data_IF_163964323416
#
_entry.id   IF_163964323416
#
_cell.length_a   1.000
_cell.length_b   1.000
_cell.length_c   1.000
_cell.angle_alpha   90.00
_cell.angle_beta   90.00
_cell.angle_gamma   90.00
#
_symmetry.space_group_name_H-M   'P 1'
#
loop_
_entity.id
_entity.type
_entity.pdbx_description
1 polymer ?
#
# COMPACT_ATOMS: atom_id res chain seq x y z
N UNK A 1 -5.67 -16.93 -18.54
CA UNK A 1 -5.99 -16.47 -17.21
C UNK A 1 -4.69 -17.14 -16.18
N UNK A 2 -3.57 -15.93 -15.87
CA UNK A 2 -2.78 -16.50 -14.94
C UNK A 2 -3.39 -16.71 -13.57
N UNK A 3 -3.17 -18.14 -13.08
CA UNK A 3 -3.97 -18.61 -11.89
C UNK A 3 -3.13 -17.70 -11.04
N UNK A 4 -4.14 -16.37 -10.15
CA UNK A 4 -3.67 -16.16 -9.36
C UNK A 4 -4.08 -16.52 -8.03
N UNK A 5 -3.01 -17.38 -7.53
CA UNK A 5 -2.94 -18.00 -6.61
C UNK A 5 -2.91 -17.30 -5.19
N UNK A 6 -2.44 -15.84 -5.11
CA UNK A 6 -2.51 -14.64 -4.27
C UNK A 6 -3.52 -13.96 -3.69
N UNK A 7 -4.64 -14.27 -5.17
CA UNK A 7 -5.53 -13.44 -4.67
C UNK A 7 -6.96 -15.23 -3.91
N UNK A 8 -6.76 -16.11 -4.86
CA UNK A 8 -7.07 -17.30 -4.08
C UNK A 8 -6.75 -17.28 -2.42
N UNK A 9 -5.72 -17.21 -2.34
CA UNK A 9 -5.47 -16.92 -0.91
C UNK A 9 -5.72 -16.30 0.00
N UNK A 10 -5.74 -14.93 -0.36
CA UNK A 10 -6.52 -13.85 0.38
C UNK A 10 -7.73 -13.93 0.35
N UNK A 11 -8.66 -14.49 -0.54
CA UNK A 11 -10.34 -14.82 -0.62
C UNK A 11 -10.70 -15.98 0.31
N UNK A 12 -9.56 -16.60 0.97
CA UNK A 12 -9.72 -17.88 1.62
C UNK A 12 -9.98 -17.23 3.40
N UNK A 13 -9.33 -15.96 3.70
CA UNK A 13 -8.99 -15.46 4.51
C UNK A 13 -10.18 -14.35 4.83
N UNK A 14 -10.88 -13.81 3.72
CA UNK A 14 -12.07 -12.92 3.37
C UNK A 14 -12.99 -13.82 3.93
N UNK A 15 -13.38 -15.01 3.61
CA UNK A 15 -14.40 -16.22 4.01
C UNK A 15 -14.12 -16.47 5.37
N UNK A 16 -13.09 -16.74 5.44
CA UNK A 16 -12.89 -16.65 7.38
C UNK A 16 -12.69 -15.69 8.27
N UNK A 17 -13.01 -14.51 7.88
CA UNK A 17 -12.82 -13.46 8.94
C UNK A 17 -14.47 -12.75 8.61
N UNK A 18 -15.24 -13.59 7.92
CA UNK A 18 -16.25 -12.66 7.96
C UNK A 18 -17.38 -13.34 9.47
N UNK A 19 -16.88 -14.72 10.00
CA UNK A 19 -17.83 -14.91 11.54
C UNK A 19 -16.82 -13.77 12.63
N UNK A 20 -15.96 -13.31 12.36
CA UNK A 20 -15.02 -12.59 13.43
C UNK A 20 -14.89 -10.95 12.79
N UNK A 21 -15.94 -10.51 12.45
CA UNK A 21 -15.31 -8.68 11.98
C UNK A 21 -17.09 -8.34 13.05
N UNK A 22 -16.28 -7.06 13.35
CA UNK A 22 -16.99 -6.54 14.04
C UNK A 22 -17.90 -5.55 12.88
N UNK A 23 -19.22 -5.42 13.51
CA UNK A 23 -20.64 -4.45 12.82
C UNK A 23 -20.13 -3.81 11.77
N UNK A 24 -19.14 -2.78 11.94
CA UNK A 24 -18.48 -1.73 10.89
C UNK A 24 -17.65 -2.67 9.71
N UNK A 25 -16.82 -3.71 10.01
CA UNK A 25 -16.48 -4.24 9.25
C UNK A 25 -17.11 -5.19 8.13
N UNK A 26 -18.26 -5.53 8.86
CA UNK A 26 -19.47 -6.35 8.14
C UNK A 26 -20.25 -5.67 7.06
N UNK A 27 -20.89 -4.36 7.65
CA UNK A 27 -20.84 -3.82 6.55
C UNK A 27 -20.65 -2.88 5.36
N UNK A 28 -19.49 -2.99 5.61
CA UNK A 28 -18.03 -2.48 4.66
C UNK A 28 -18.19 -3.62 3.31
N UNK A 29 -17.87 -5.22 3.68
CA UNK A 29 -18.00 -5.92 3.15
C UNK A 29 -19.21 -6.95 2.44
N UNK A 30 -20.52 -5.98 3.27
CA UNK A 30 -21.58 -6.59 2.40
C UNK A 30 -22.05 -5.46 1.36
N UNK A 31 -21.72 -4.40 1.89
CA UNK A 31 -22.17 -2.80 0.71
C UNK A 31 -20.79 -3.02 -0.63
N UNK A 32 -19.28 -3.46 -0.47
CA UNK A 32 -18.80 -3.61 -1.27
C UNK A 32 -19.22 -4.76 -2.20
N UNK A 33 -20.14 -4.10 -3.13
CA UNK A 33 -20.08 -5.14 -4.91
C UNK A 33 -18.46 -5.90 -4.66
N UNK A 34 -18.33 -7.29 -4.58
CA UNK A 34 -16.92 -7.88 -4.75
C UNK A 34 -16.46 -7.33 -6.50
N UNK A 35 -17.43 -6.72 -7.27
CA UNK A 35 -17.05 -6.21 -8.63
C UNK A 35 -16.00 -4.91 -7.84
N UNK A 36 -16.42 -4.10 -7.41
CA UNK A 36 -15.73 -3.01 -6.76
C UNK A 36 -14.70 -3.38 -6.59
N UNK A 37 -14.27 -4.75 -5.69
CA UNK A 37 -12.70 -4.65 -5.10
C UNK A 37 -11.98 -4.64 -6.49
N UNK A 38 -12.21 -6.20 -7.80
CA UNK A 38 -11.65 -6.11 -8.74
C UNK A 38 -11.55 -4.55 -9.80
N UNK A 39 -11.96 -3.87 -9.23
CA UNK A 39 -11.83 -2.54 -10.04
C UNK A 39 -11.25 -0.93 -9.53
N UNK A 40 -9.88 -1.19 -8.78
CA UNK A 40 -9.35 -0.38 -7.95
C UNK A 40 -9.54 1.29 -8.64
N UNK A 41 -9.71 1.45 -10.10
CA UNK A 41 -9.63 2.29 -10.99
C UNK A 41 -11.87 3.24 -10.67
N UNK A 42 -12.06 1.96 -10.84
CA UNK A 42 -13.34 2.43 -10.56
C UNK A 42 -13.99 2.59 -9.32
N UNK A 43 -13.78 2.43 -8.07
CA UNK A 43 -13.88 2.39 -6.65
C UNK A 43 -14.11 3.78 -5.78
N UNK A 44 -13.92 4.86 -6.82
CA UNK A 44 -13.74 6.25 -6.41
C UNK A 44 -12.25 6.14 -5.34
N UNK A 45 -11.56 5.36 -5.44
CA UNK A 45 -10.40 5.15 -4.81
C UNK A 45 -9.52 6.68 -4.91
N UNK A 46 -9.52 6.74 -6.03
CA UNK A 46 -8.43 7.59 -7.18
C UNK A 46 -9.01 8.92 -7.34
N UNK A 47 -8.82 10.15 -6.92
CA UNK A 47 -9.52 11.79 -7.33
C UNK A 47 -8.42 11.26 -9.13
N UNK A 48 -9.41 11.76 -10.49
CA UNK A 48 -8.82 11.74 -11.76
C UNK A 48 -8.41 13.26 -11.71
N UNK A 49 -7.00 12.75 -12.19
CA UNK A 49 -5.95 14.27 -12.57
C UNK A 49 -7.19 14.99 -13.72
N UNK A 50 -6.96 16.25 -13.51
CA UNK A 50 -7.48 17.12 -14.15
C UNK A 50 -6.07 18.82 -14.15
N UNK A 51 -6.10 19.28 -14.78
CA UNK A 51 -5.21 19.90 -14.86
C UNK A 51 -4.95 21.00 -13.84
N UNK A 52 -6.47 21.74 -14.13
CA UNK A 52 -6.67 22.77 -13.29
C UNK A 52 -6.30 22.66 -11.89
N UNK A 53 -7.25 21.68 -11.37
CA UNK A 53 -7.27 20.82 -9.80
C UNK A 53 -5.43 20.72 -9.14
N UNK A 54 -5.52 19.64 -10.40
CA UNK A 54 -3.44 20.01 -9.70
C UNK A 54 -2.73 20.91 -10.02
N UNK A 55 -3.01 21.73 -10.46
CA UNK A 55 -2.42 23.60 -10.64
C UNK A 55 -2.71 23.94 -8.91
N UNK A 56 -3.97 23.98 -9.12
CA UNK A 56 -4.69 24.98 -7.54
C UNK A 56 -4.09 24.01 -6.58
N UNK A 57 -4.25 22.58 -6.22
CA UNK A 57 -3.95 21.67 -5.35
C UNK A 57 -2.10 22.05 -4.48
N UNK A 58 -1.48 21.78 -5.94
CA UNK A 58 0.18 22.32 -5.83
C UNK A 58 0.33 23.11 -5.01
N UNK A 59 -0.47 24.68 -5.85
CA UNK A 59 -0.14 25.61 -5.03
C UNK A 59 -0.40 25.80 -3.78
N UNK A 60 -1.87 25.66 -3.34
CA UNK A 60 -2.21 25.09 -1.70
C UNK A 60 -1.32 24.27 -1.25
N UNK A 61 -0.59 23.10 -0.99
CA UNK A 61 0.01 21.89 -0.66
C UNK A 61 1.57 22.41 -0.89
N UNK A 62 2.02 23.19 -1.81
CA UNK A 62 3.29 24.42 -1.35
C UNK A 62 3.11 24.98 -0.15
N UNK A 63 2.59 25.86 -0.23
CA UNK A 63 2.26 26.97 1.38
C UNK A 63 2.54 25.90 2.59
N UNK A 64 1.77 24.95 2.90
CA UNK A 64 1.90 23.90 3.93
C UNK A 64 2.79 23.23 3.88
N UNK A 65 3.38 22.30 2.96
CA UNK A 65 4.48 21.81 2.69
C UNK A 65 6.05 22.40 2.82
N UNK A 66 6.13 23.09 2.40
CA UNK A 66 7.18 23.67 1.87
C UNK A 66 7.75 23.54 0.18
N UNK A 67 8.69 24.10 -0.23
CA UNK A 67 8.76 24.02 -1.58
C UNK A 67 10.15 22.45 -1.68
N UNK A 68 10.78 22.30 -1.06
CA UNK A 68 11.98 21.16 -0.92
C UNK A 68 11.56 20.24 -0.71
N UNK A 69 9.95 19.64 -0.09
CA UNK A 69 9.42 18.38 -0.39
C UNK A 69 9.67 18.16 -1.69
N UNK A 70 8.50 19.15 -2.79
CA UNK A 70 8.32 18.75 -4.09
C UNK A 70 9.82 18.68 -5.28
N UNK A 71 10.79 19.22 -4.38
CA UNK A 71 12.29 18.56 -5.40
C UNK A 71 12.46 17.36 -4.85
N UNK A 72 12.00 17.00 -4.01
CA UNK A 72 12.41 15.35 -3.25
C UNK A 72 12.33 14.28 -3.93
N UNK A 73 13.15 13.41 -4.40
CA UNK A 73 13.55 12.09 -5.25
C UNK A 73 12.11 11.33 -5.35
N UNK A 74 11.71 11.11 -3.82
CA UNK A 74 10.43 10.50 -3.21
C UNK A 74 8.95 11.01 -3.85
N UNK A 75 8.87 12.28 -3.75
CA UNK A 75 7.92 13.26 -4.37
C UNK A 75 8.21 12.99 -6.10
N UNK A 76 9.20 13.14 -6.32
CA UNK A 76 9.31 12.62 -7.92
C UNK A 76 8.62 11.41 -8.16
N UNK A 77 8.87 10.73 -7.47
CA UNK A 77 8.77 9.07 -7.70
C UNK A 77 7.16 8.94 -7.92
N UNK A 78 6.11 9.41 -6.35
CA UNK A 78 4.89 9.51 -6.33
C UNK A 78 4.50 10.32 -7.44
N UNK A 79 5.03 11.27 -7.55
CA UNK A 79 4.68 11.99 -9.70
C UNK A 79 4.47 10.82 -10.32
N UNK A 80 5.61 10.80 -10.73
CA UNK A 80 5.34 9.27 -11.91
C UNK A 80 4.44 8.03 -11.65
N UNK A 81 4.60 7.65 -10.56
CA UNK A 81 3.16 6.59 -10.06
C UNK A 81 2.33 7.24 -10.29
N UNK A 82 1.51 8.48 -9.57
CA UNK A 82 0.47 9.12 -10.29
C UNK A 82 0.00 9.20 -11.76
N UNK A 83 1.04 9.96 -12.45
CA UNK A 83 1.40 10.27 -13.90
C UNK A 83 0.65 8.58 -14.69
N UNK A 84 1.01 7.68 -14.19
CA UNK A 84 0.78 6.34 -14.64
C UNK A 84 -0.61 5.91 -14.29
N UNK A 85 -1.21 6.71 -13.20
CA UNK A 85 -2.37 5.76 -12.79
C UNK A 85 -3.56 7.01 -13.12
N UNK A 86 -3.05 7.84 -13.72
CA UNK A 86 -4.11 9.25 -14.05
C UNK A 86 -4.88 10.04 -12.93
N UNK A 87 -3.92 9.98 -11.59
CA UNK A 87 -4.46 10.87 -10.30
C UNK A 87 -4.11 11.62 -10.30
N UNK A 88 -4.66 12.12 -9.59
CA UNK A 88 -3.92 13.46 -8.78
C UNK A 88 -3.17 13.39 -7.79
N UNK A 89 -2.43 14.18 -7.28
CA UNK A 89 -1.52 13.45 -6.37
C UNK A 89 -2.08 14.25 -4.81
N UNK A 90 -2.74 13.63 -4.03
CA UNK A 90 -3.27 14.00 -2.74
C UNK A 90 -2.06 14.57 -1.45
N UNK A 91 -3.00 14.77 -0.99
CA UNK A 91 -2.06 14.98 0.86
C UNK A 91 -1.52 14.45 1.40
N UNK A 92 -1.99 13.15 1.18
CA UNK A 92 -1.87 11.33 1.81
C UNK A 92 -0.38 11.54 0.88
N UNK A 93 0.06 11.34 -0.17
CA UNK A 93 0.71 11.17 -1.03
C UNK A 93 2.19 12.37 -0.70
N UNK A 94 2.11 13.06 -0.52
CA UNK A 94 2.97 14.11 0.12
C UNK A 94 3.50 13.73 1.12
N UNK A 95 2.58 13.78 2.35
CA UNK A 95 2.79 12.62 3.72
C UNK A 95 3.56 11.58 3.22
N UNK A 96 3.31 10.60 2.25
CA UNK A 96 4.41 9.48 2.15
C UNK A 96 5.92 9.78 1.82
N UNK A 97 5.79 11.01 1.18
CA UNK A 97 6.64 11.51 0.61
C UNK A 97 8.22 11.92 1.22
N UNK A 98 6.76 12.65 2.71
CA UNK A 98 7.58 13.27 3.20
C UNK A 98 8.57 11.84 4.57
N UNK A 99 7.53 11.14 4.89
CA UNK A 99 7.76 10.02 5.58
C UNK A 99 8.99 9.35 5.10
N UNK A 100 9.09 9.00 3.81
CA UNK A 100 10.17 8.33 3.23
C UNK A 100 11.32 9.56 3.14
N UNK A 101 11.27 10.54 2.90
CA UNK A 101 12.65 11.27 3.35
C UNK A 101 13.20 11.26 4.56
N UNK A 102 12.00 11.31 5.44
CA UNK A 102 12.63 11.14 6.74
C UNK A 102 13.40 9.91 7.34
N UNK A 103 12.63 8.96 6.62
CA UNK A 103 13.58 7.10 6.83
C UNK A 103 14.59 7.91 6.20
N UNK A 104 15.11 7.85 4.91
CA UNK A 104 15.96 7.97 3.87
C UNK A 104 17.03 8.67 4.63
N UNK A 105 16.95 10.11 5.37
CA UNK A 105 17.84 10.70 6.22
C UNK A 105 18.10 10.16 7.38
N UNK A 106 17.59 9.15 7.89
CA UNK A 106 18.16 8.36 9.18
C UNK A 106 18.89 6.85 8.73
N UNK A 107 18.81 6.91 7.66
CA UNK A 107 20.01 5.29 7.30
C UNK A 107 18.91 4.01 7.34
N UNK A 108 17.52 4.18 7.71
CA UNK A 108 16.77 3.84 8.06
C UNK A 108 15.34 2.86 6.83
N UNK A 109 15.83 3.46 5.26
CA UNK A 109 15.27 2.49 4.58
C UNK A 109 15.97 1.39 3.81
N UNK A 110 17.10 1.30 4.65
CA UNK A 110 17.88 -0.10 4.48
C UNK A 110 17.07 -1.52 5.10
N UNK A 111 15.91 -1.14 6.09
CA UNK A 111 15.83 -1.81 7.20
C UNK A 111 14.76 -2.37 6.73
N UNK A 112 13.77 -3.53 6.99
CA UNK A 112 12.70 -4.20 6.98
C UNK A 112 11.86 -3.12 7.36
N UNK A 113 10.91 -2.89 6.74
CA UNK A 113 9.59 -2.05 7.06
C UNK A 113 8.20 -2.90 6.76
N UNK A 114 7.41 -2.24 8.30
CA UNK A 114 5.96 -2.98 8.36
C UNK A 114 5.28 -1.83 8.31
N UNK A 115 4.29 -1.46 7.04
CA UNK A 115 2.74 -1.04 7.35
C UNK A 115 1.74 -1.67 7.98
N UNK A 116 1.39 -0.91 8.53
CA UNK A 116 -0.28 -1.21 9.04
C UNK A 116 -1.17 -0.58 9.12
N UNK A 117 -2.19 -0.86 7.63
CA UNK A 117 -3.28 0.12 7.14
C UNK A 117 -2.84 0.72 6.22
N UNK A 118 -1.89 0.50 5.38
CA UNK A 118 -2.38 1.38 4.04
C UNK A 118 -2.89 0.62 2.84
N UNK A 119 -4.12 1.03 3.29
CA UNK A 119 -5.36 0.39 2.60
C UNK A 119 -5.89 1.08 1.05
N UNK A 120 -4.31 1.43 0.61
CA UNK A 120 -4.14 1.44 -1.29
C UNK A 120 -3.08 1.63 -1.37
N UNK A 121 -2.14 1.01 -0.94
CA UNK A 121 -0.66 0.79 -1.01
C UNK A 121 -0.17 1.77 -1.19
N UNK A 122 0.27 3.09 -0.59
CA UNK A 122 0.32 4.51 -1.15
C UNK A 122 2.08 4.31 -0.95
N UNK A 123 1.99 4.25 0.33
CA UNK A 123 3.28 4.02 1.24
C UNK A 123 4.35 2.68 0.40
N UNK A 124 3.17 1.74 0.39
CA UNK A 124 4.37 0.41 -0.24
C UNK A 124 4.52 0.71 -2.02
N UNK A 125 3.89 1.53 -2.19
CA UNK A 125 4.02 1.76 -3.55
C UNK A 125 5.53 2.46 -4.05
N UNK A 126 5.61 3.60 -2.79
CA UNK A 126 6.42 4.21 -2.62
C UNK A 126 7.72 3.78 -2.42
N UNK A 127 7.48 2.87 -1.67
CA UNK A 127 8.81 1.90 -1.25
C UNK A 127 9.33 1.19 -2.60
N UNK A 128 8.45 0.57 -3.02
CA UNK A 128 8.85 -0.06 -4.36
C UNK A 128 9.29 0.92 -5.73
N UNK A 129 8.73 1.98 -5.80
CA UNK A 129 9.13 3.14 -6.46
C UNK A 129 11.27 3.23 -6.12
N UNK A 130 11.06 3.16 -5.05
CA UNK A 130 12.80 3.46 -4.49
C UNK A 130 13.93 2.58 -5.20
N UNK A 131 13.48 1.27 -5.72
CA UNK A 131 14.23 0.19 -6.46
C UNK A 131 15.40 0.17 -5.33
N UNK A 132 15.20 -0.24 -4.30
CA UNK A 132 16.07 -0.75 -3.15
C UNK A 132 15.66 -1.93 -2.80
N UNK A 133 16.47 -2.99 -2.44
CA UNK A 133 16.41 -4.03 -1.74
C UNK A 133 15.63 -4.45 -0.21
N UNK A 134 14.38 -3.53 -0.39
CA UNK A 134 13.90 -3.31 1.15
C UNK A 134 13.14 -4.52 0.89
N UNK A 135 13.01 -5.33 1.93
CA UNK A 135 11.67 -6.10 2.15
C UNK A 135 11.23 -5.49 3.04
N UNK A 136 9.67 -5.85 2.14
CA UNK A 136 7.62 -4.63 2.98
C UNK A 136 7.47 -6.00 3.21
N UNK A 137 6.93 -5.27 4.49
CA UNK A 137 5.14 -6.50 5.27
C UNK A 137 4.28 -5.13 5.05
N UNK A 138 2.86 -5.62 4.83
CA UNK A 138 2.19 -4.99 4.75
C UNK A 138 1.27 -5.82 5.62
N UNK A 139 0.31 -5.30 6.90
CA UNK A 139 -0.61 -5.61 7.37
C UNK A 139 -2.03 -5.34 7.23
N UNK A 140 -2.60 -5.70 7.02
CA UNK A 140 -3.82 -5.00 6.80
C UNK A 140 -5.11 -6.45 6.77
N UNK A 141 -6.52 -5.72 6.60
CA UNK A 141 -7.66 -6.75 6.61
C UNK A 141 -7.59 -7.34 4.91
N UNK A 142 -8.00 -8.48 4.67
CA UNK A 142 -7.88 -9.03 3.83
C UNK A 142 -8.16 -8.85 2.21
N UNK A 143 -9.39 -7.79 2.31
CA UNK A 143 -10.05 -7.30 1.44
C UNK A 143 -9.00 -6.09 1.11
N UNK A 144 -8.62 -5.10 1.97
CA UNK A 144 -7.58 -4.02 1.62
C UNK A 144 -6.13 -4.87 1.30
N UNK A 145 -5.70 -5.60 1.61
CA UNK A 145 -4.71 -6.45 1.09
C UNK A 145 -4.93 -7.10 -0.67
N UNK A 146 -6.04 -7.59 -1.28
CA UNK A 146 -6.77 -7.66 -2.43
C UNK A 146 -6.54 -6.61 -3.24
N UNK A 147 -7.39 -5.24 -2.59
CA UNK A 147 -6.66 -4.32 -3.46
C UNK A 147 -5.10 -3.83 -3.48
N UNK A 148 -4.71 -3.96 -2.55
CA UNK A 148 -2.98 -3.52 -2.46
C UNK A 148 -2.11 -3.85 -3.34
N UNK A 149 -2.45 -5.95 -3.67
CA UNK A 149 -1.81 -6.66 -5.12
C UNK A 149 -2.38 -6.06 -6.24
N UNK A 150 -3.67 -5.84 -6.03
CA UNK A 150 -4.32 -5.48 -7.64
C UNK A 150 -3.59 -3.75 -7.91
N UNK A 151 -3.55 -3.32 -7.11
CA UNK A 151 -2.70 -1.80 -7.61
C UNK A 151 -1.21 -2.23 -7.86
N UNK A 152 -0.65 -2.95 -7.40
CA UNK A 152 0.94 -3.16 -7.56
C UNK A 152 0.59 -4.04 -8.68
N UNK A 153 0.00 -4.92 -8.92
CA UNK A 153 0.22 -5.86 -10.20
C UNK A 153 0.08 -5.24 -11.43
N UNK A 154 -1.38 -4.42 -10.96
CA UNK A 154 -1.74 -3.66 -12.98
C UNK A 154 -0.59 -2.07 -12.94
N UNK A 155 0.06 -1.88 -12.37
CA UNK A 155 1.06 -1.40 -12.45
C UNK A 155 2.56 -1.68 -12.83
N UNK A 156 2.84 -3.06 -12.58
CA UNK A 156 3.72 -3.83 -12.58
C UNK A 156 4.58 -3.36 -11.88
N UNK A 157 4.56 -2.89 -11.15
CA UNK A 157 5.29 -2.60 -9.61
C UNK A 157 6.55 -3.42 -8.98
N UNK A 158 5.81 -4.67 -9.14
CA UNK A 158 6.85 -6.11 -8.50
C UNK A 158 6.23 -7.21 -9.09
N UNK A 159 6.87 -8.17 -9.17
CA UNK A 159 6.24 -9.65 -10.10
C UNK A 159 5.73 -10.19 -9.17
N UNK A 160 5.03 -10.98 -9.20
CA UNK A 160 3.91 -12.23 -8.67
C UNK A 160 5.04 -13.19 -7.82
N UNK A 161 6.18 -13.04 -8.53
CA UNK A 161 7.19 -14.16 -7.73
C UNK A 161 8.26 -13.94 -6.52
N UNK A 162 7.83 -12.61 -6.23
CA UNK A 162 8.75 -11.88 -5.12
C UNK A 162 7.54 -11.41 -4.09
N UNK A 163 6.03 -11.85 -4.14
CA UNK A 163 4.87 -10.96 -3.26
C UNK A 163 4.39 -13.15 -2.91
N UNK A 164 4.50 -12.77 -1.65
CA UNK A 164 3.76 -13.92 -0.77
C UNK A 164 2.75 -13.60 0.23
N UNK A 165 1.91 -14.24 -0.12
CA UNK A 165 0.31 -14.05 1.83
C UNK A 165 1.60 -14.65 2.26
N UNK A 166 1.43 -14.82 3.96
CA UNK A 166 1.57 -15.02 4.89
C UNK A 166 0.77 -15.93 5.79
N UNK A 167 0.88 -17.49 5.92
CA UNK A 167 -0.13 -18.21 5.71
C UNK A 167 0.84 -18.75 7.88
N UNK A 168 1.67 -18.47 7.46
CA UNK A 168 2.42 -18.86 8.72
C UNK A 168 3.76 -18.71 8.76
N UNK A 169 4.15 -18.87 10.37
CA UNK A 169 5.56 -18.06 10.18
C UNK A 169 6.58 -18.15 9.88
N UNK A 170 6.81 -19.45 8.90
CA UNK A 170 7.98 -20.03 8.44
C UNK A 170 7.64 -19.29 6.75
N UNK A 171 6.88 -18.76 6.24
CA UNK A 171 6.75 -18.31 4.64
C UNK A 171 7.63 -16.57 5.13
N UNK A 172 7.36 -16.33 6.35
CA UNK A 172 8.98 -15.79 6.02
C UNK A 172 9.77 -15.14 6.48
N UNK A 173 10.35 -16.45 6.49
CA UNK A 173 11.87 -16.55 6.11
C UNK A 173 12.23 -16.55 4.66
N UNK A 174 11.35 -16.68 3.57
CA UNK A 174 11.84 -16.81 2.58
C UNK A 174 12.45 -15.50 1.80
N UNK A 175 13.81 -15.76 1.61
CA UNK A 175 14.50 -14.66 1.60
C UNK A 175 14.52 -14.27 -0.09
N UNK A 176 13.82 -14.52 -0.89
CA UNK A 176 13.65 -13.90 -2.00
C UNK A 176 12.34 -13.03 -2.49
N UNK A 177 11.40 -13.33 -1.33
CA UNK A 177 10.31 -12.30 -1.06
C UNK A 177 10.58 -10.85 -0.50
N UNK A 178 9.77 -10.15 -1.04
CA UNK A 178 9.81 -8.64 -1.45
C UNK A 178 8.61 -7.77 -0.53
N UNK A 179 7.37 -8.44 -0.85
CA UNK A 179 6.29 -8.12 -0.41
C UNK A 179 5.61 -8.93 0.14
N UNK A 180 5.53 -9.20 1.80
CA UNK A 180 4.93 -9.83 2.71
C UNK A 180 3.42 -9.60 2.75
N UNK A 181 2.30 -10.07 2.17
CA UNK A 181 0.60 -9.64 2.68
C UNK A 181 0.17 -10.36 3.81
N UNK A 182 -0.22 -9.55 4.74
CA UNK A 182 -0.43 -10.49 6.30
C UNK A 182 -1.72 -10.30 6.50
N UNK A 183 -2.79 -10.75 6.63
CA UNK A 183 -3.96 -10.76 7.06
C UNK A 183 -3.64 -10.27 8.62
N UNK A 184 -4.42 -9.45 9.10
CA UNK A 184 -4.58 -8.92 10.46
C UNK A 184 -4.56 -9.72 11.38
N UNK A 185 -5.54 -10.96 10.59
CA UNK A 185 -5.35 -12.00 12.14
C UNK A 185 -4.24 -12.60 12.43
N UNK A 186 -3.29 -12.09 11.59
CA UNK A 186 -1.68 -13.17 11.41
C UNK A 186 -0.61 -11.89 11.38
N UNK A 187 -0.78 -10.96 12.18
CA UNK A 187 0.01 -10.03 12.67
C UNK A 187 1.06 -10.29 14.03
N UNK A 188 0.61 -11.19 15.15
CA UNK A 188 1.57 -11.89 15.59
C UNK A 188 2.57 -12.91 15.10
N UNK A 189 2.86 -12.92 13.71
CA UNK A 189 3.93 -13.52 13.04
C UNK A 189 5.05 -13.00 12.89
N UNK A 190 4.40 -11.70 12.62
CA UNK A 190 5.77 -10.50 12.99
C UNK A 190 6.69 -10.35 14.09
N UNK A 191 7.25 -11.50 14.38
CA UNK A 191 7.97 -11.19 16.14
C UNK A 191 9.47 -10.29 15.68
N UNK A 192 9.93 -9.71 16.25
CA UNK A 192 11.13 -8.98 16.78
C UNK A 192 11.93 -8.85 16.21
N UNK A 193 12.20 -8.69 15.22
CA UNK A 193 13.74 -8.76 14.02
C UNK A 193 13.60 -7.40 12.73
N UNK A 194 14.25 -6.65 13.71
CA UNK A 194 14.85 -5.44 12.92
C UNK A 194 13.43 -4.96 12.17
N UNK A 195 12.78 -5.08 12.33
CA UNK A 195 11.37 -4.24 11.88
C UNK A 195 11.06 -2.78 12.01
N UNK A 196 10.95 -1.96 11.19
CA UNK A 196 10.16 -0.70 11.20
C UNK A 196 8.95 -0.39 10.68
N UNK A 197 7.80 -0.15 12.51
CA UNK A 197 6.98 0.12 12.14
C UNK A 197 5.97 1.41 11.62
N UNK A 198 5.69 1.18 10.72
CA UNK A 198 4.89 2.58 10.06
C UNK A 198 2.93 2.27 10.00
N UNK A 199 2.47 3.42 10.81
CA UNK A 199 1.24 3.15 10.93
C UNK A 199 0.85 3.88 9.76
N UNK A 200 0.10 3.56 9.15
CA UNK A 200 -1.06 4.14 7.81
C UNK A 200 -2.13 4.78 8.19
N UNK A 201 -2.35 5.78 9.00
CA UNK A 201 -3.81 5.78 9.57
C UNK A 201 -4.95 6.58 8.10
N UNK A 202 -5.31 6.22 7.62
CA UNK A 202 -5.99 6.66 6.83
C UNK A 202 -7.55 7.21 7.21
N UNK A 203 -7.48 8.87 7.62
CA UNK A 203 -8.60 9.37 8.09
C UNK A 203 -9.29 9.67 6.62
N UNK A 204 -10.43 8.58 6.52
CA UNK A 204 -11.37 8.25 5.52
C UNK A 204 -12.46 9.98 5.97
#
# INVERSE_FOLDING_TARGET
MKNNSIIENLLEYVVKSKDNMSSYGLKHVENSDYQNIFTPMNSGTFIKKNKLKDFLHRFLQKKIWGDEIFKSKFFLNYKKLCDKQNRLIDTNLIWHAFVLQLLDRHNLLEENICTIGDGKANFINGCLMLNKNIRLYTVNLPQALIQDYMIINQFNLLEDKFIKVVNEEKDLEENNIRLFLIPAENKRMIKNNNVIYIFVHLFS
#
